data_IF_875005447306
#
_entry.id   IF_875005447306
#
_cell.length_a   1.000
_cell.length_b   1.000
_cell.length_c   1.000
_cell.angle_alpha   90.00
_cell.angle_beta   90.00
_cell.angle_gamma   90.00
#
_symmetry.space_group_name_H-M   'P 1'
#
loop_
_entity.id
_entity.type
_entity.pdbx_description
1 polymer ?
#
# COMPACT_ATOMS: atom_id res chain seq x y z
N UNK A 1 -25.55 0.12 16.03
CA UNK A 1 -24.14 0.76 16.26
C UNK A 1 -23.82 1.40 14.95
N UNK A 2 -23.65 2.52 14.93
CA UNK A 2 -23.20 3.17 14.39
C UNK A 2 -21.78 2.85 13.77
N UNK A 3 -21.17 2.45 12.12
CA UNK A 3 -20.41 2.48 11.86
C UNK A 3 -19.03 3.42 12.01
N UNK A 4 -19.33 4.50 11.88
CA UNK A 4 -18.36 5.71 12.09
C UNK A 4 -18.11 5.91 13.62
N UNK A 5 -18.30 5.41 13.97
CA UNK A 5 -18.04 5.19 15.89
C UNK A 5 -17.21 4.11 16.53
N UNK A 6 -16.56 3.18 15.31
CA UNK A 6 -16.38 1.68 15.13
C UNK A 6 -15.10 2.20 15.18
N UNK A 7 -14.35 1.93 16.66
CA UNK A 7 -12.54 2.35 16.66
C UNK A 7 -11.91 0.71 15.49
N UNK A 8 -12.58 -0.08 15.50
CA UNK A 8 -11.84 -0.99 14.71
C UNK A 8 -11.80 -0.48 13.33
N UNK A 9 -12.99 0.01 12.75
CA UNK A 9 -12.87 0.16 11.76
C UNK A 9 -11.93 1.42 11.09
N UNK A 10 -12.20 2.30 12.04
CA UNK A 10 -11.03 3.66 12.00
C UNK A 10 -9.39 2.66 11.90
N UNK A 11 -9.58 2.52 12.75
CA UNK A 11 -8.18 1.42 12.89
C UNK A 11 -7.54 0.42 11.47
N UNK A 12 -8.34 0.06 11.04
CA UNK A 12 -8.07 -0.94 9.88
C UNK A 12 -8.65 0.67 8.54
N UNK A 13 -9.03 1.24 8.43
CA UNK A 13 -8.56 2.33 7.44
C UNK A 13 -7.63 3.19 7.68
N UNK A 14 -6.96 3.61 8.64
CA UNK A 14 -5.27 3.94 8.78
C UNK A 14 -4.25 2.69 8.67
N UNK A 15 -4.42 1.67 9.01
CA UNK A 15 -3.40 0.21 8.54
C UNK A 15 -3.36 0.11 7.16
N UNK A 16 -4.45 0.70 5.96
CA UNK A 16 -4.41 0.54 4.41
C UNK A 16 -3.07 0.71 3.73
N UNK A 17 -2.00 1.97 4.37
CA UNK A 17 -1.19 2.46 3.58
C UNK A 17 0.15 1.41 4.35
N UNK A 18 0.17 0.70 5.68
CA UNK A 18 0.84 -0.36 6.07
C UNK A 18 0.59 -1.58 4.75
N UNK A 19 -0.82 -2.02 5.05
CA UNK A 19 -0.75 -3.48 4.05
C UNK A 19 -0.46 -2.68 2.50
N UNK A 20 -0.71 -1.86 1.90
CA UNK A 20 -0.45 -1.42 0.43
C UNK A 20 0.80 -1.50 0.52
N UNK A 21 2.35 -0.65 1.48
CA UNK A 21 3.39 -0.71 1.17
C UNK A 21 3.61 -2.34 1.23
N UNK A 22 3.11 -2.81 2.51
CA UNK A 22 3.57 -4.22 2.31
C UNK A 22 3.53 -5.87 1.70
N UNK A 23 2.52 -5.24 0.75
CA UNK A 23 2.45 -5.68 -0.47
C UNK A 23 3.38 -5.70 -1.38
N UNK A 24 3.58 -4.27 -1.69
CA UNK A 24 4.70 -3.37 -2.72
C UNK A 24 5.81 -4.55 -2.10
N UNK A 25 6.65 -4.28 -0.92
CA UNK A 25 7.73 -5.01 -0.35
C UNK A 25 8.13 -6.42 -0.89
N UNK A 26 6.86 -7.24 -0.57
CA UNK A 26 6.05 -8.84 -0.69
C UNK A 26 6.96 -9.01 -2.11
N UNK A 27 6.42 -7.97 -3.59
CA UNK A 27 6.94 -8.32 -4.57
C UNK A 27 8.13 -8.24 -4.68
N UNK A 28 8.60 -7.11 -4.46
CA UNK A 28 9.93 -6.92 -4.53
C UNK A 28 10.75 -7.66 -3.99
N UNK A 29 10.73 -8.46 -2.78
CA UNK A 29 11.51 -9.77 -2.49
C UNK A 29 11.52 -10.69 -3.10
N UNK A 30 9.96 -11.06 -3.96
CA UNK A 30 9.44 -12.13 -4.59
C UNK A 30 10.02 -11.83 -5.71
N UNK A 31 10.58 -10.80 -6.42
CA UNK A 31 10.80 -10.69 -7.52
C UNK A 31 12.23 -10.75 -7.44
N UNK A 32 12.92 -10.76 -6.51
CA UNK A 32 14.59 -10.87 -6.60
C UNK A 32 14.50 -12.15 -6.45
N UNK A 33 13.97 -12.49 -5.76
CA UNK A 33 13.98 -14.30 -4.81
C UNK A 33 14.38 -15.34 -6.19
N UNK A 34 13.08 -14.55 -6.83
CA UNK A 34 12.66 -15.15 -8.13
C UNK A 34 14.00 -15.23 -9.53
N UNK A 35 14.35 -13.90 -9.35
CA UNK A 35 15.72 -13.23 -10.07
C UNK A 35 16.56 -14.40 -9.81
N UNK A 36 17.37 -14.91 -8.46
CA UNK A 36 18.58 -15.54 -7.53
C UNK A 36 18.37 -17.07 -8.23
N UNK A 37 16.72 -17.78 -8.13
CA UNK A 37 16.86 -18.90 -8.23
C UNK A 37 17.04 -18.95 -10.00
N UNK A 38 16.82 -17.85 -10.88
CA UNK A 38 16.88 -17.69 -12.17
C UNK A 38 18.36 -17.25 -12.40
N UNK A 39 19.26 -17.14 -11.94
CA UNK A 39 20.75 -17.26 -11.46
C UNK A 39 21.31 -15.26 -12.03
N UNK A 40 20.41 -14.92 -12.31
CA UNK A 40 20.52 -13.34 -12.71
C UNK A 40 21.21 -12.47 -11.68
N UNK A 41 21.95 -11.31 -11.71
CA UNK A 41 22.50 -10.36 -10.66
C UNK A 41 21.47 -9.58 -10.44
N UNK A 42 20.33 -9.07 -9.33
CA UNK A 42 19.15 -8.17 -9.23
C UNK A 42 19.74 -7.38 -8.28
N UNK A 43 20.96 -7.27 -7.87
CA UNK A 43 21.55 -6.11 -7.10
C UNK A 43 22.16 -5.06 -8.53
N UNK A 44 21.15 -4.85 -9.56
CA UNK A 44 21.19 -4.26 -10.41
C UNK A 44 20.67 -2.54 -9.94
N UNK A 45 21.05 -1.22 -10.46
CA UNK A 45 20.39 0.10 -10.39
C UNK A 45 19.26 -0.09 -10.90
N UNK A 46 18.89 -0.67 -11.70
CA UNK A 46 17.28 -0.74 -12.51
C UNK A 46 16.62 -1.04 -11.57
N UNK A 47 16.76 -2.37 -10.88
CA UNK A 47 16.11 -2.93 -9.73
C UNK A 47 15.70 -2.22 -8.60
N UNK A 48 16.71 -1.48 -8.27
CA UNK A 48 16.53 -0.57 -7.10
C UNK A 48 16.07 0.23 -7.94
N UNK A 49 15.57 1.44 -8.82
CA UNK A 49 14.76 2.15 -9.15
C UNK A 49 13.33 1.32 -9.18
N UNK A 50 13.48 0.50 -9.64
CA UNK A 50 11.99 -0.26 -9.93
C UNK A 50 11.08 -0.35 -8.50
N UNK A 51 12.42 -1.10 -7.70
CA UNK A 51 11.81 -1.20 -6.05
C UNK A 51 11.47 -0.13 -5.31
N UNK A 52 12.09 0.51 -5.55
CA UNK A 52 11.93 1.97 -4.88
C UNK A 52 10.24 3.11 -5.76
N UNK A 53 10.39 2.49 -6.90
CA UNK A 53 8.76 3.01 -7.84
C UNK A 53 7.60 2.50 -7.24
N UNK A 54 8.12 0.92 -7.03
CA UNK A 54 7.00 0.15 -6.65
C UNK A 54 6.50 0.23 -5.33
N UNK A 55 7.32 0.35 -4.24
CA UNK A 55 7.06 0.99 -2.85
C UNK A 55 6.21 2.24 -2.73
N UNK A 56 6.79 3.33 -3.66
CA UNK A 56 6.45 4.74 -3.51
C UNK A 56 4.89 4.56 -4.15
N UNK A 57 4.74 3.64 -5.14
CA UNK A 57 3.63 3.59 -5.79
C UNK A 57 2.62 2.81 -4.77
N UNK A 58 2.94 1.37 -4.15
CA UNK A 58 1.88 1.72 -3.06
C UNK A 58 1.85 1.84 -1.80
N UNK A 59 2.52 2.74 -1.77
CA UNK A 59 2.26 4.10 -0.35
C UNK A 59 1.22 4.92 -1.13
N UNK A 60 1.12 5.43 -2.21
CA UNK A 60 0.56 6.43 -3.03
C UNK A 60 -0.63 5.48 -2.92
N UNK A 61 -1.06 4.63 -3.05
CA UNK A 61 -2.58 3.53 -3.69
C UNK A 61 -2.64 3.57 -2.20
N UNK A 62 -2.10 3.30 -1.08
CA UNK A 62 -2.89 2.65 0.07
C UNK A 62 -3.29 4.01 1.10
N UNK A 63 -2.42 5.31 0.68
CA UNK A 63 -3.12 6.76 1.15
C UNK A 63 -4.27 6.92 0.37
N UNK A 64 -4.55 6.71 -0.93
CA UNK A 64 -5.43 6.63 -1.80
C UNK A 64 -7.00 6.09 -1.51
N UNK A 65 -6.64 4.90 -0.79
CA UNK A 65 -7.34 3.65 -0.13
C UNK A 65 -8.23 4.40 0.94
N UNK A 66 -7.03 4.75 1.65
CA UNK A 66 -7.84 5.72 3.27
C UNK A 66 -8.24 6.91 2.67
N UNK A 67 -7.96 7.93 2.06
CA UNK A 67 -8.93 9.12 1.84
C UNK A 67 -10.77 8.55 1.03
N UNK A 68 -10.53 7.32 0.33
CA UNK A 68 -11.26 6.88 -0.41
C UNK A 68 -12.63 6.44 0.92
N UNK A 69 -11.88 5.53 1.77
CA UNK A 69 -13.11 4.80 2.70
C UNK A 69 -13.07 6.26 3.79
N UNK A 70 -11.61 6.71 4.10
CA UNK A 70 -12.68 8.08 4.95
C UNK A 70 -13.83 8.56 4.73
N UNK A 71 -13.90 9.25 3.03
CA UNK A 71 -14.73 9.44 2.42
C UNK A 71 -16.64 8.66 2.54
N UNK A 72 -16.36 7.29 2.11
CA UNK A 72 -17.21 6.71 1.84
C UNK A 72 -17.66 6.29 3.10
N UNK A 73 -16.69 6.28 4.00
CA UNK A 73 -17.76 5.74 5.86
C UNK A 73 -17.92 7.12 6.43
N UNK A 74 -17.35 8.33 6.63
CA UNK A 74 -17.67 9.50 7.21
C UNK A 74 -18.31 10.25 6.26
N UNK A 75 -18.49 10.45 4.90
CA UNK A 75 -19.25 11.20 4.08
C UNK A 75 -19.18 12.77 4.22
N UNK A 76 -17.59 13.01 4.15
CA UNK A 76 -16.90 14.05 4.15
C UNK A 76 -16.89 14.58 3.00
N UNK A 77 -18.12 14.73 2.58
CA UNK A 77 -18.33 15.56 1.30
C UNK A 77 -19.70 15.98 0.89
N UNK A 78 -20.99 15.84 2.44
CA UNK A 78 -22.48 15.89 2.34
C UNK A 78 -22.78 17.54 2.31
N UNK A 79 -21.78 18.58 2.83
CA UNK A 79 -21.77 19.58 2.85
C UNK A 79 -20.71 20.85 2.13
N UNK A 80 -20.93 21.02 0.91
CA UNK A 80 -20.69 22.28 0.29
C UNK A 80 -21.64 22.46 -0.79
#
# INVERSE_FOLDING_TARGET
>A
MNIKDDPDIKRWINMRPWHALFVSLAMVISTMSIGFFKGYDMWTTDFLIFSCLLAFFGLLVGWLQKIYYKKVMFGENTEN
#
